data_IF_964202878428
#
_entry.id   IF_964202878428
#
_cell.length_a   1.000
_cell.length_b   1.000
_cell.length_c   1.000
_cell.angle_alpha   90.00
_cell.angle_beta   90.00
_cell.angle_gamma   90.00
#
_symmetry.space_group_name_H-M   'P 1'
#
loop_
_entity.id
_entity.type
_entity.pdbx_description
1 polymer ?
#
# COMPACT_ATOMS: atom_id res chain seq x y z
N UNK A 1 22.98 -36.72 11.41
CA UNK A 1 21.70 -35.92 11.19
C UNK A 1 21.07 -36.89 10.16
N UNK A 2 20.71 -38.20 9.93
CA UNK A 2 19.90 -39.08 9.33
C UNK A 2 18.78 -39.47 10.28
N UNK A 3 18.63 -39.04 11.33
CA UNK A 3 17.40 -39.25 12.24
C UNK A 3 16.62 -38.72 12.74
N UNK A 4 17.14 -37.51 12.92
CA UNK A 4 16.26 -36.20 13.15
C UNK A 4 14.90 -36.25 12.62
N UNK A 5 13.61 -35.96 13.10
CA UNK A 5 12.32 -35.42 12.28
C UNK A 5 12.57 -34.08 11.32
N UNK A 6 12.10 -34.24 10.62
CA UNK A 6 11.87 -33.01 9.43
C UNK A 6 11.84 -31.93 9.26
N UNK A 7 11.15 -31.70 10.53
CA UNK A 7 11.21 -30.04 11.24
C UNK A 7 12.72 -29.82 12.34
N UNK A 8 13.12 -30.21 12.79
CA UNK A 8 14.26 -30.37 13.30
C UNK A 8 15.53 -30.04 11.97
N UNK A 9 15.51 -31.14 11.20
CA UNK A 9 16.55 -30.43 10.35
C UNK A 9 16.24 -29.13 9.54
N UNK A 10 14.67 -28.83 9.36
CA UNK A 10 14.71 -27.39 8.78
C UNK A 10 14.93 -26.32 10.04
N UNK A 11 14.70 -26.75 11.00
CA UNK A 11 15.34 -25.78 12.12
C UNK A 11 16.79 -25.25 12.24
N UNK A 12 17.30 -26.77 12.14
CA UNK A 12 19.03 -26.79 12.63
C UNK A 12 19.34 -26.51 11.30
N UNK A 13 19.22 -26.36 10.37
CA UNK A 13 19.76 -26.03 9.06
C UNK A 13 19.79 -24.37 8.88
N UNK A 14 18.33 -23.75 9.14
CA UNK A 14 18.38 -22.23 9.11
C UNK A 14 19.15 -21.43 10.25
N UNK A 15 19.77 -22.74 11.66
CA UNK A 15 20.03 -21.81 12.39
C UNK A 15 21.67 -21.48 12.02
N UNK A 16 21.92 -22.90 11.30
CA UNK A 16 23.57 -22.84 10.28
C UNK A 16 23.53 -21.58 9.06
N UNK A 17 22.52 -21.12 9.03
CA UNK A 17 22.75 -20.15 7.79
C UNK A 17 22.65 -18.43 8.60
N UNK A 18 21.51 -18.59 9.47
CA UNK A 18 21.23 -17.34 9.98
C UNK A 18 22.02 -17.00 11.41
N UNK A 19 22.41 -18.04 11.83
CA UNK A 19 22.80 -18.15 13.26
C UNK A 19 21.13 -18.54 14.48
N UNK A 20 21.48 -18.61 15.77
CA UNK A 20 20.72 -18.92 16.44
C UNK A 20 20.19 -18.28 16.79
N UNK A 21 20.10 -17.29 16.89
CA UNK A 21 19.28 -15.90 17.74
C UNK A 21 18.43 -15.65 16.78
N UNK A 22 18.43 -15.63 15.24
CA UNK A 22 17.61 -15.15 14.33
C UNK A 22 16.91 -16.25 13.75
N UNK A 23 16.83 -17.17 14.77
CA UNK A 23 15.40 -18.50 14.50
C UNK A 23 14.56 -18.28 15.73
N UNK A 24 13.26 -17.89 15.52
CA UNK A 24 12.33 -18.21 15.81
C UNK A 24 11.39 -19.38 15.87
N UNK A 25 11.16 -20.06 16.87
CA UNK A 25 10.83 -21.51 16.80
C UNK A 25 9.34 -21.39 18.34
N UNK A 26 9.21 -20.70 19.07
CA UNK A 26 8.69 -19.95 20.11
C UNK A 26 7.51 -20.41 19.71
N UNK A 27 6.11 -21.03 20.35
CA UNK A 27 4.61 -21.05 19.79
C UNK A 27 4.30 -20.08 19.76
N UNK A 28 4.42 -19.23 20.77
CA UNK A 28 3.72 -17.89 21.15
C UNK A 28 4.19 -16.81 20.30
N UNK A 29 5.20 -16.86 20.25
CA UNK A 29 6.20 -15.98 19.54
C UNK A 29 5.28 -16.48 17.72
N UNK A 30 5.29 -17.33 17.39
CA UNK A 30 5.09 -17.70 15.96
C UNK A 30 3.52 -16.98 15.59
N UNK A 31 2.65 -16.67 16.57
CA UNK A 31 1.38 -16.40 17.12
C UNK A 31 1.40 -14.69 16.29
N UNK A 32 2.11 -13.74 16.54
CA UNK A 32 2.00 -12.61 15.88
C UNK A 32 2.40 -12.98 14.54
N UNK A 33 3.04 -13.80 13.89
CA UNK A 33 3.67 -13.90 12.38
C UNK A 33 2.30 -14.88 11.84
N UNK A 34 1.30 -15.47 11.92
CA UNK A 34 0.24 -15.93 11.17
C UNK A 34 -0.46 -15.18 10.51
N UNK A 35 -0.55 -15.20 9.68
CA UNK A 35 -1.51 -15.16 8.08
C UNK A 35 -2.77 -15.77 7.84
N UNK A 36 -4.13 -15.14 7.95
CA UNK A 36 -5.49 -15.67 7.67
C UNK A 36 -5.53 -16.81 8.82
N UNK A 37 -5.39 -16.99 9.68
CA UNK A 37 -4.96 -18.08 10.84
C UNK A 37 -4.12 -19.42 10.52
N UNK A 38 -3.09 -19.22 9.46
CA UNK A 38 -2.00 -20.02 9.60
C UNK A 38 -0.95 -19.42 10.04
N UNK A 39 -0.25 -20.45 10.86
CA UNK A 39 1.05 -20.11 11.69
C UNK A 39 2.22 -20.83 10.68
N UNK A 40 3.15 -20.05 10.49
CA UNK A 40 4.41 -20.76 10.53
C UNK A 40 5.38 -22.00 11.08
N UNK A 41 5.54 -22.51 10.87
CA UNK A 41 6.87 -23.72 11.55
C UNK A 41 8.14 -23.05 12.51
N UNK A 42 8.60 -21.66 11.20
CA UNK A 42 9.78 -20.86 12.09
C UNK A 42 9.73 -19.59 11.28
N UNK A 43 10.11 -19.10 11.88
CA UNK A 43 10.71 -17.51 11.38
C UNK A 43 11.74 -17.25 11.66
N UNK A 44 12.84 -16.92 10.30
CA UNK A 44 13.95 -16.08 9.94
C UNK A 44 14.17 -14.91 9.98
N UNK A 45 15.07 -14.68 10.66
CA UNK A 45 15.64 -12.90 10.14
C UNK A 45 17.23 -12.56 9.98
N UNK A 46 16.99 -12.72 8.81
CA UNK A 46 18.02 -13.04 7.70
C UNK A 46 18.93 -11.62 7.87
N UNK A 47 20.14 -11.29 8.13
CA UNK A 47 20.88 -9.80 8.48
C UNK A 47 21.51 -9.38 7.40
N UNK A 48 21.86 -10.27 5.83
CA UNK A 48 22.47 -10.02 4.55
C UNK A 48 21.90 -10.89 3.66
N UNK A 49 22.12 -10.08 2.36
CA UNK A 49 21.65 -10.65 1.48
C UNK A 49 21.88 -11.96 1.04
N UNK A 50 23.44 -12.70 1.50
CA UNK A 50 23.63 -13.89 1.28
C UNK A 50 23.22 -14.69 2.18
N UNK A 51 22.34 -14.58 3.21
CA UNK A 51 22.07 -15.15 4.15
C UNK A 51 20.63 -15.53 3.98
N UNK A 52 19.67 -14.50 3.05
CA UNK A 52 18.33 -14.40 2.49
C UNK A 52 18.65 -15.69 1.55
N UNK A 53 20.08 -15.31 0.31
CA UNK A 53 19.74 -16.36 -0.76
C UNK A 53 20.09 -17.93 -0.27
N UNK A 54 21.02 -17.93 1.01
CA UNK A 54 21.18 -19.59 1.20
C UNK A 54 19.30 -19.87 1.60
N UNK A 55 19.10 -19.49 2.24
CA UNK A 55 17.16 -19.72 3.46
C UNK A 55 16.75 -19.50 2.20
N UNK A 56 16.84 -18.87 1.08
CA UNK A 56 15.76 -19.51 -0.01
C UNK A 56 16.29 -20.62 -1.08
N UNK A 57 17.15 -20.90 -1.33
CA UNK A 57 17.81 -22.24 -2.08
C UNK A 57 17.65 -23.09 -1.09
N UNK A 58 18.18 -23.35 0.26
CA UNK A 58 17.51 -24.39 1.45
C UNK A 58 15.68 -25.02 0.86
N UNK A 59 14.98 -24.01 0.89
CA UNK A 59 13.70 -23.92 0.99
C UNK A 59 13.57 -24.08 -0.20
N UNK A 60 13.69 -24.07 -1.73
CA UNK A 60 13.73 -24.10 -2.64
C UNK A 60 14.27 -25.80 -2.98
N UNK A 61 15.25 -26.50 -2.50
CA UNK A 61 15.82 -28.02 -2.40
C UNK A 61 14.75 -28.65 -1.74
N UNK A 62 13.92 -27.91 -0.37
CA UNK A 62 13.57 -28.93 0.20
C UNK A 62 11.56 -28.71 0.04
N UNK A 63 11.23 -28.02 -0.73
CA UNK A 63 9.84 -27.64 -0.98
C UNK A 63 9.06 -26.78 -0.02
N UNK A 64 9.98 -25.75 0.84
CA UNK A 64 9.48 -24.83 2.29
C UNK A 64 8.80 -23.84 1.82
N UNK A 65 7.75 -23.80 1.80
CA UNK A 65 6.97 -22.83 1.55
C UNK A 65 7.18 -21.21 2.42
N UNK A 66 7.86 -20.31 2.02
CA UNK A 66 8.26 -18.69 2.15
C UNK A 66 7.21 -17.88 2.19
N UNK A 67 6.82 -16.93 3.41
CA UNK A 67 5.96 -15.73 3.45
C UNK A 67 6.42 -14.80 3.55
N UNK A 68 7.62 -13.74 2.85
CA UNK A 68 8.14 -12.70 3.36
C UNK A 68 7.56 -11.33 3.81
N UNK A 69 8.60 -11.20 4.69
CA UNK A 69 7.72 -10.44 5.73
C UNK A 69 8.67 -8.87 6.04
N UNK A 70 8.37 -7.73 5.58
CA UNK A 70 8.63 -6.65 6.10
C UNK A 70 8.44 -6.49 7.79
N UNK A 71 7.46 -5.68 8.20
CA UNK A 71 6.60 -5.13 9.40
C UNK A 71 5.59 -5.97 9.27
N UNK A 72 4.81 -6.09 8.26
CA UNK A 72 3.71 -7.14 8.16
C UNK A 72 2.56 -6.19 8.27
N UNK A 73 2.52 -4.50 8.32
CA UNK A 73 1.57 -3.73 7.80
C UNK A 73 0.16 -3.75 7.11
N UNK A 74 0.67 -4.92 5.91
CA UNK A 74 0.07 -4.82 5.13
C UNK A 74 -0.36 -6.71 4.78
N UNK A 75 -0.17 -7.27 6.08
CA UNK A 75 0.27 -9.01 5.77
C UNK A 75 -0.88 -9.39 5.30
N UNK A 76 -2.09 -8.90 5.80
CA UNK A 76 -3.46 -9.22 5.51
C UNK A 76 -4.19 -8.91 4.21
N UNK A 77 -3.69 -8.09 3.63
CA UNK A 77 -3.61 -8.08 2.15
C UNK A 77 -3.35 -9.87 1.15
N UNK A 78 -4.11 -9.79 0.08
CA UNK A 78 -4.13 -10.83 -0.84
C UNK A 78 -4.90 -12.16 -0.12
N UNK A 79 -4.71 -13.33 -0.86
CA UNK A 79 -5.46 -14.42 -0.54
C UNK A 79 -4.83 -15.28 0.48
N UNK A 80 -5.85 -16.40 1.32
CA UNK A 80 -5.39 -17.21 2.51
C UNK A 80 -4.13 -17.86 1.91
N UNK A 81 -2.71 -17.82 2.47
CA UNK A 81 -2.03 -18.82 2.14
C UNK A 81 -1.55 -19.81 1.91
N UNK A 82 -1.60 -20.85 0.58
CA UNK A 82 -2.03 -22.22 0.52
C UNK A 82 -1.06 -23.01 1.53
N UNK A 83 0.38 -22.97 1.84
CA UNK A 83 0.94 -23.33 2.44
C UNK A 83 2.22 -22.45 3.26
N UNK A 84 2.55 -22.07 4.45
CA UNK A 84 3.33 -21.13 5.38
C UNK A 84 4.55 -22.18 5.88
N UNK A 85 5.79 -22.63 5.37
CA UNK A 85 6.35 -23.45 6.43
C UNK A 85 7.40 -22.61 7.36
N UNK A 86 8.17 -21.41 6.32
CA UNK A 86 8.99 -20.41 6.94
C UNK A 86 8.39 -19.01 6.77
N UNK A 87 8.51 -17.71 7.74
CA UNK A 87 8.20 -16.69 7.59
C UNK A 87 9.34 -15.93 7.36
N UNK A 88 9.86 -15.25 6.20
CA UNK A 88 11.15 -14.52 6.29
C UNK A 88 11.22 -13.25 6.38
N UNK A 89 11.39 -13.18 7.45
CA UNK A 89 11.25 -11.42 7.97
C UNK A 89 12.61 -10.68 7.58
N UNK A 90 12.43 -9.37 6.72
CA UNK A 90 13.83 -8.57 6.31
C UNK A 90 13.81 -7.37 7.56
N UNK A 91 13.63 -7.58 8.32
CA UNK A 91 13.62 -6.76 9.96
C UNK A 91 15.70 -7.02 10.00
N UNK A 92 16.29 -7.42 9.60
CA UNK A 92 17.59 -6.74 9.99
C UNK A 92 17.95 -6.53 8.80
N UNK A 93 17.60 -6.37 7.32
CA UNK A 93 18.09 -5.66 6.77
C UNK A 93 17.51 -4.40 7.01
N UNK A 94 18.58 -3.24 7.41
CA UNK A 94 17.60 -2.48 8.01
C UNK A 94 18.57 -0.99 7.84
N UNK A 95 20.13 -1.34 6.83
CA UNK A 95 20.49 0.03 6.68
C UNK A 95 20.40 0.98 5.50
N UNK A 96 20.78 1.97 5.47
CA UNK A 96 21.29 3.07 4.16
C UNK A 96 22.80 2.47 4.03
N UNK A 97 22.47 2.02 2.84
CA UNK A 97 23.93 1.86 2.01
C UNK A 97 24.30 2.63 1.51
N UNK A 98 23.43 3.70 1.09
CA UNK A 98 24.05 4.67 -0.26
C UNK A 98 23.35 5.72 0.22
N UNK A 99 23.69 7.15 0.27
CA UNK A 99 23.43 8.34 -0.03
C UNK A 99 24.03 9.15 -0.83
N UNK A 100 23.41 9.44 -1.68
CA UNK A 100 23.98 10.41 -2.91
C UNK A 100 23.08 12.11 -3.15
N UNK A 101 23.34 12.84 -2.46
CA UNK A 101 22.37 13.54 -1.97
C UNK A 101 22.71 14.38 -3.67
N UNK A 102 24.19 14.77 -4.43
CA UNK A 102 24.54 15.38 -5.16
C UNK A 102 23.90 14.73 -6.31
N UNK A 103 23.53 13.99 -6.79
CA UNK A 103 23.20 12.97 -7.66
C UNK A 103 21.37 12.50 -7.12
N UNK A 104 21.05 12.92 -6.11
CA UNK A 104 19.53 12.65 -5.99
C UNK A 104 19.08 11.14 -5.87
N UNK A 105 20.14 10.60 -5.32
CA UNK A 105 19.61 8.88 -5.38
C UNK A 105 20.22 8.50 -3.57
N UNK A 106 19.11 8.04 -3.02
CA UNK A 106 19.34 7.05 -1.98
C UNK A 106 19.54 5.45 -2.05
N UNK A 107 20.27 4.56 -2.23
CA UNK A 107 20.21 3.12 -1.55
C UNK A 107 19.82 2.98 -0.14
N UNK A 108 18.92 1.74 -0.10
CA UNK A 108 18.91 1.37 1.16
C UNK A 108 17.83 -0.40 1.18
N UNK A 109 18.21 -0.51 2.31
CA UNK A 109 17.52 -2.33 2.71
C UNK A 109 16.52 -2.26 2.48
N UNK A 110 16.00 -3.05 3.06
CA UNK A 110 14.12 -2.98 2.48
C UNK A 110 13.37 -3.67 3.93
N UNK A 111 14.30 -3.72 5.33
CA UNK A 111 13.73 -3.84 5.93
C UNK A 111 13.75 -1.85 6.56
N UNK A 112 14.35 -1.60 6.36
CA UNK A 112 13.82 0.04 7.27
C UNK A 112 12.31 0.67 6.30
N UNK A 113 12.29 1.63 7.32
CA UNK A 113 10.35 2.43 7.58
C UNK A 113 10.95 3.18 6.63
N UNK A 114 9.88 3.71 5.92
CA UNK A 114 10.09 5.27 5.25
C UNK A 114 10.09 6.02 6.24
N UNK A 115 9.44 6.33 7.48
CA UNK A 115 9.99 6.88 8.61
C UNK A 115 11.77 7.05 8.95
N UNK A 116 12.07 5.76 9.06
CA UNK A 116 13.59 5.80 9.68
C UNK A 116 14.02 6.97 8.09
N UNK A 117 14.01 6.32 7.04
CA UNK A 117 14.48 6.94 5.98
C UNK A 117 14.42 8.45 6.02
N UNK A 118 13.28 8.80 5.82
CA UNK A 118 12.63 10.45 5.90
C UNK A 118 13.68 11.01 7.25
N UNK A 119 13.52 10.64 8.26
CA UNK A 119 14.66 11.26 9.43
C UNK A 119 16.02 10.87 9.23
N UNK A 120 16.87 9.96 8.76
CA UNK A 120 17.74 9.92 7.75
C UNK A 120 18.45 10.86 7.32
N UNK A 121 17.43 11.43 6.01
CA UNK A 121 17.62 12.33 5.16
C UNK A 121 17.33 13.60 5.76
N UNK A 122 16.43 13.95 7.11
CA UNK A 122 16.53 14.78 7.26
C UNK A 122 18.04 15.47 8.01
N UNK A 123 18.62 14.44 8.66
CA UNK A 123 19.34 14.39 9.70
C UNK A 123 21.09 15.58 8.63
N UNK A 124 20.88 15.18 7.52
CA UNK A 124 21.71 15.61 6.75
C UNK A 124 21.53 17.34 6.04
N UNK A 125 20.61 17.83 6.50
CA UNK A 125 20.34 19.30 6.46
C UNK A 125 19.94 19.79 4.84
N UNK A 126 20.00 18.68 3.76
CA UNK A 126 19.98 19.29 2.73
C UNK A 126 18.58 19.66 2.03
N UNK A 127 17.74 19.27 2.67
CA UNK A 127 16.65 19.74 2.28
C UNK A 127 15.71 18.38 0.80
N UNK A 128 16.31 17.41 1.15
CA UNK A 128 15.58 16.09 -0.04
C UNK A 128 15.00 15.33 1.13
N UNK A 129 13.56 15.04 0.56
CA UNK A 129 12.98 13.48 0.87
C UNK A 129 12.79 12.41 -0.11
N UNK A 130 12.03 11.42 0.29
CA UNK A 130 11.46 10.13 -0.84
C UNK A 130 10.06 10.30 -0.63
N UNK A 131 9.54 10.87 -1.92
CA UNK A 131 8.42 11.58 -2.33
C UNK A 131 7.09 10.31 -2.30
N UNK A 132 7.00 9.47 -1.30
CA UNK A 132 6.32 8.43 -0.67
C UNK A 132 5.77 8.83 0.04
N UNK A 133 4.14 8.61 0.31
CA UNK A 133 3.72 8.58 1.11
C UNK A 133 2.29 7.72 1.17
N UNK A 134 2.98 6.21 1.44
CA UNK A 134 1.81 5.02 1.63
C UNK A 134 1.16 4.97 2.90
N UNK A 135 0.37 4.01 3.21
CA UNK A 135 -0.28 4.14 4.77
C UNK A 135 0.39 3.42 5.39
N UNK A 136 0.10 3.48 6.87
CA UNK A 136 1.13 3.29 7.86
C UNK A 136 2.37 3.54 7.81
N UNK A 137 2.47 4.90 7.67
CA UNK A 137 3.41 5.37 7.69
C UNK A 137 4.78 5.30 8.46
N UNK A 138 4.43 5.09 10.41
CA UNK A 138 5.80 4.81 11.20
C UNK A 138 6.02 3.14 10.94
N UNK A 139 4.90 2.21 9.97
CA UNK A 139 5.66 0.77 10.06
C UNK A 139 5.80 0.36 8.30
N UNK A 140 5.46 1.06 7.70
CA UNK A 140 5.47 0.53 6.43
C UNK A 140 7.18 0.47 6.07
N UNK A 141 7.64 -0.77 5.55
CA UNK A 141 9.13 -0.97 5.22
C UNK A 141 8.74 -0.62 3.91
N UNK A 142 10.52 -0.03 3.70
CA UNK A 142 10.43 0.05 2.07
C UNK A 142 10.32 -1.58 1.02
N UNK A 143 10.72 -2.28 0.99
CA UNK A 143 10.26 -3.18 0.85
C UNK A 143 8.93 -3.96 0.99
N UNK A 144 7.98 -3.43 1.95
CA UNK A 144 6.70 -4.00 1.97
C UNK A 144 5.77 -2.77 0.75
N UNK A 145 6.27 -1.65 0.54
CA UNK A 145 5.66 -0.46 0.15
C UNK A 145 5.96 -0.82 -1.51
N UNK A 146 7.58 -1.33 -1.77
CA UNK A 146 7.93 -2.21 -3.13
C UNK A 146 6.51 -2.93 -3.55
N UNK A 147 7.06 -4.42 -2.71
CA UNK A 147 6.43 -5.11 -2.97
C UNK A 147 4.92 -5.59 -3.39
N UNK A 148 4.01 -4.75 -2.66
CA UNK A 148 2.49 -4.18 -3.15
C UNK A 148 2.50 -2.63 -3.65
N UNK A 149 3.32 -2.27 -3.95
CA UNK A 149 3.27 -0.85 -4.95
C UNK A 149 2.13 0.26 -4.31
N UNK A 150 2.56 -0.02 -3.06
CA UNK A 150 1.50 0.74 -2.04
C UNK A 150 1.75 2.57 -2.09
N UNK A 151 0.93 3.01 -2.05
CA UNK A 151 0.98 4.53 -2.05
C UNK A 151 -0.28 5.30 -1.77
N UNK A 152 -0.17 6.81 -0.93
CA UNK A 152 -0.98 7.38 -0.94
C UNK A 152 -1.02 8.88 -1.79
N UNK A 153 -1.84 9.53 -1.61
CA UNK A 153 -2.57 10.28 -1.91
C UNK A 153 -1.31 11.58 -2.86
N UNK A 154 -0.01 11.91 -2.33
CA UNK A 154 0.68 12.48 -3.28
C UNK A 154 1.07 11.60 -4.61
N UNK A 155 0.84 10.36 -4.72
CA UNK A 155 1.16 10.18 -5.85
C UNK A 155 0.45 10.98 -7.16
N UNK A 156 -0.43 11.55 -7.17
CA UNK A 156 -1.03 12.59 -8.15
C UNK A 156 -0.14 13.04 -8.93
N UNK A 157 1.23 13.62 -7.64
CA UNK A 157 2.21 15.10 -8.08
C UNK A 157 3.05 14.26 -8.06
N UNK A 158 4.02 12.89 -7.40
CA UNK A 158 5.57 12.62 -7.67
C UNK A 158 5.23 10.71 -8.21
N UNK A 159 4.05 10.68 -8.55
CA UNK A 159 4.22 9.09 -8.68
C UNK A 159 4.01 7.80 -7.65
N UNK A 160 4.48 6.72 -8.00
CA UNK A 160 4.38 5.89 -7.02
C UNK A 160 5.74 5.16 -7.04
N UNK A 161 6.13 4.04 -6.06
CA UNK A 161 7.42 3.59 -5.88
C UNK A 161 7.85 3.28 -7.07
N UNK A 162 6.92 2.62 -8.27
CA UNK A 162 7.95 2.27 -9.73
C UNK A 162 8.25 3.39 -10.68
N UNK A 163 7.60 4.71 -10.15
CA UNK A 163 8.36 6.24 -10.50
C UNK A 163 9.39 6.47 -9.65
N UNK A 164 9.71 6.08 -8.50
CA UNK A 164 10.58 6.46 -7.88
C UNK A 164 12.25 5.44 -7.74
N UNK A 165 11.43 4.15 -7.85
CA UNK A 165 12.90 2.93 -8.20
C UNK A 165 13.58 2.91 -9.43
N UNK A 166 15.34 3.36 -9.38
CA UNK A 166 16.01 3.27 -10.77
C UNK A 166 17.10 2.09 -10.34
N UNK A 167 17.30 1.17 -8.96
CA UNK A 167 17.74 0.03 -9.11
C UNK A 167 16.88 -1.12 -7.88
N UNK A 168 17.10 -1.82 -7.90
CA UNK A 168 16.62 -3.48 -6.87
C UNK A 168 17.95 -4.42 -7.44
N UNK A 169 18.05 -5.09 -5.78
CA UNK A 169 18.69 -6.25 -5.69
C UNK A 169 17.87 -7.39 -4.73
N UNK A 170 17.31 -8.21 -5.64
CA UNK A 170 16.26 -9.34 -4.39
C UNK A 170 17.41 -10.55 -4.99
N UNK A 171 16.64 -11.67 -4.28
CA UNK A 171 16.71 -13.31 -4.16
C UNK A 171 15.66 -13.61 -5.03
N UNK A 172 16.00 -14.42 -5.74
CA UNK A 172 14.84 -15.22 -6.75
C UNK A 172 15.26 -16.70 -5.99
N UNK A 173 13.79 -17.29 -6.18
CA UNK A 173 13.54 -18.84 -5.55
C UNK A 173 14.49 -19.67 -6.34
N UNK A 174 15.26 -19.70 -6.84
CA UNK A 174 15.95 -20.90 -6.90
C UNK A 174 17.98 -20.36 -5.99
N UNK A 175 17.77 -19.15 -4.99
CA UNK A 175 18.56 -18.75 -4.52
C UNK A 175 19.71 -17.93 -5.12
N UNK A 176 19.55 -17.39 -6.76
CA UNK A 176 19.96 -15.91 -6.79
C UNK A 176 19.88 -15.09 -6.49
N UNK A 177 21.11 -14.31 -6.16
CA UNK A 177 20.96 -12.94 -6.50
C UNK A 177 21.03 -11.96 -7.61
N UNK A 178 19.87 -11.12 -7.57
CA UNK A 178 19.46 -10.75 -9.09
C UNK A 178 19.68 -8.69 -8.29
N UNK A 179 20.17 -8.28 -9.68
CA UNK A 179 20.44 -7.03 -9.35
C UNK A 179 20.50 -6.00 -10.74
N UNK A 180 19.42 -5.57 -10.28
CA UNK A 180 18.72 -4.47 -12.05
C UNK A 180 18.60 -2.72 -11.56
N UNK A 181 18.98 -2.87 -12.97
CA UNK A 181 19.61 -1.01 -12.43
C UNK A 181 20.80 -0.66 -11.59
N UNK A 182 20.60 0.30 -10.96
CA UNK A 182 21.66 1.43 -10.26
C UNK A 182 21.56 2.65 -10.26
N UNK A 183 22.29 3.35 -10.03
CA UNK A 183 22.54 4.98 -9.91
C UNK A 183 22.16 5.77 -10.61
N UNK A 184 22.66 5.24 -12.10
CA UNK A 184 22.23 6.19 -13.18
C UNK A 184 20.57 6.12 -13.51
N UNK A 185 19.74 7.12 -13.44
CA UNK A 185 18.48 7.44 -14.07
C UNK A 185 18.12 6.77 -15.59
N UNK A 186 19.11 6.83 -16.20
CA UNK A 186 18.68 5.85 -17.63
C UNK A 186 19.64 4.59 -17.62
N UNK A 187 19.01 3.71 -17.63
CA UNK A 187 19.53 2.40 -17.76
C UNK A 187 18.50 1.85 -18.89
N UNK A 188 18.95 1.35 -20.20
CA UNK A 188 18.45 1.18 -21.08
C UNK A 188 19.02 -0.77 -21.83
N UNK A 189 20.03 -1.01 -20.84
CA UNK A 189 20.71 -2.54 -21.10
C UNK A 189 19.69 -3.34 -20.67
N UNK A 190 19.54 -4.59 -21.40
CA UNK A 190 18.77 -5.96 -20.38
C UNK A 190 17.21 -5.36 -20.10
N UNK A 191 16.12 -6.14 -19.47
CA UNK A 191 14.72 -5.94 -19.07
C UNK A 191 14.60 -5.09 -17.45
N UNK A 192 14.01 -4.18 -17.62
CA UNK A 192 13.50 -3.81 -16.34
C UNK A 192 12.70 -4.45 -15.17
N UNK A 193 13.76 -5.22 -14.55
CA UNK A 193 13.04 -6.40 -13.47
C UNK A 193 12.85 -5.55 -12.17
N UNK A 194 13.09 -4.31 -12.37
CA UNK A 194 12.55 -3.55 -11.41
C UNK A 194 10.69 -3.15 -10.78
N UNK A 195 10.42 -2.80 -12.48
CA UNK A 195 8.95 -2.98 -12.97
C UNK A 195 7.85 -3.92 -12.50
N UNK A 196 8.92 -5.25 -12.86
CA UNK A 196 8.77 -6.43 -12.51
C UNK A 196 8.40 -7.18 -11.47
N UNK A 197 9.18 -6.63 -10.83
CA UNK A 197 9.18 -6.95 -9.15
C UNK A 197 8.23 -6.09 -7.89
N UNK A 198 8.03 -4.67 -8.70
CA UNK A 198 7.10 -3.74 -7.86
C UNK A 198 5.69 -4.46 -7.70
N UNK A 199 4.96 -4.31 -6.64
CA UNK A 199 3.49 -5.00 -6.96
C UNK A 199 3.83 -6.29 -6.61
N UNK A 200 4.62 -7.19 -6.32
CA UNK A 200 4.89 -8.64 -7.00
C UNK A 200 4.26 -9.32 -6.05
N UNK A 201 4.00 -8.77 -4.49
CA UNK A 201 3.52 -9.41 -3.59
C UNK A 201 4.83 -10.62 -2.86
N UNK A 202 5.95 -10.40 -2.82
CA UNK A 202 6.98 -11.33 -2.96
C UNK A 202 6.84 -12.74 -3.67
N UNK A 203 5.78 -12.69 -4.68
CA UNK A 203 5.73 -14.43 -5.33
C UNK A 203 7.06 -14.23 -6.12
N UNK A 204 7.75 -13.45 -6.74
CA UNK A 204 8.67 -13.66 -7.84
C UNK A 204 10.20 -13.65 -6.81
N UNK A 205 10.51 -13.25 -6.08
CA UNK A 205 11.47 -12.71 -5.53
C UNK A 205 11.15 -11.90 -3.89
N UNK A 206 12.36 -12.15 -3.04
CA UNK A 206 12.60 -11.29 -2.05
C UNK A 206 13.36 -9.99 -2.29
N UNK A 207 12.67 -9.11 -1.93
CA UNK A 207 13.52 -7.57 -2.03
C UNK A 207 14.33 -7.63 -0.76
N UNK A 208 15.85 -7.04 -0.85
CA UNK A 208 16.93 -6.88 -0.33
C UNK A 208 17.36 -5.79 -0.11
N UNK A 209 17.66 -4.87 -1.61
CA UNK A 209 17.77 -3.57 -1.21
C UNK A 209 17.41 -2.53 -2.41
N UNK A 210 16.81 -1.61 -2.28
CA UNK A 210 16.25 -0.69 -3.94
C UNK A 210 17.02 0.53 -3.96
N UNK A 211 17.25 0.72 -5.07
CA UNK A 211 17.91 2.64 -5.10
C UNK A 211 16.57 3.35 -5.08
N UNK A 212 16.67 4.17 -4.93
CA UNK A 212 15.02 5.82 -5.19
C UNK A 212 15.81 6.97 -5.82
N UNK A 213 15.03 7.26 -6.39
CA UNK A 213 15.60 8.70 -6.45
C UNK A 213 14.67 9.57 -5.63
N UNK A 214 15.76 10.56 -5.25
CA UNK A 214 15.37 11.85 -4.26
C UNK A 214 14.28 12.71 -4.88
N UNK A 215 13.25 13.62 -4.34
CA UNK A 215 12.88 15.33 -4.54
C UNK A 215 13.94 16.07 -3.89
N UNK A 216 13.84 17.26 -3.80
CA UNK A 216 14.22 18.77 -3.29
C UNK A 216 12.88 18.65 -2.50
N UNK A 217 12.80 19.38 -1.05
CA UNK A 217 11.54 19.28 -0.32
C UNK A 217 11.00 20.40 -0.66
N UNK A 218 9.96 20.67 -0.60
CA UNK A 218 9.30 21.76 -1.13
C UNK A 218 9.32 22.86 -0.08
N UNK A 219 9.34 24.64 -0.27
CA UNK A 219 9.20 25.51 0.74
C UNK A 219 7.89 26.18 1.48
N UNK A 220 6.67 25.28 0.78
CA UNK A 220 5.77 24.90 1.83
C UNK A 220 4.61 24.21 1.28
N UNK A 221 3.99 24.07 2.60
CA UNK A 221 3.18 22.57 1.98
C UNK A 221 1.61 22.93 2.60
N UNK A 222 0.29 23.09 1.95
CA UNK A 222 -0.59 23.90 2.76
C UNK A 222 -1.87 22.47 2.76
N UNK A 223 -2.97 22.64 2.81
CA UNK A 223 -4.56 22.06 2.50
C UNK A 223 -5.21 23.03 2.27
N UNK A 224 -6.09 22.82 1.37
CA UNK A 224 -7.60 23.53 1.19
C UNK A 224 -8.28 22.38 1.10
N UNK A 225 -9.36 22.59 2.41
CA UNK A 225 -10.54 21.89 3.18
C UNK A 225 -11.74 22.66 2.47
N UNK A 226 -12.58 22.30 1.42
CA UNK A 226 -13.97 22.35 1.32
C UNK A 226 -14.93 21.62 1.57
N UNK A 227 -15.87 22.30 2.21
CA UNK A 227 -17.13 21.38 2.45
C UNK A 227 -18.03 21.57 1.36
N UNK A 228 -19.18 20.13 0.84
CA UNK A 228 -19.94 20.92 0.10
C UNK A 228 -21.28 20.08 0.59
N UNK A 229 -22.78 20.00 0.52
CA UNK A 229 -23.66 19.39 0.93
C UNK A 229 -24.15 18.60 -0.37
N UNK A 230 -23.60 18.14 -1.47
CA UNK A 230 -23.98 17.71 -2.58
C UNK A 230 -22.73 17.09 -3.11
N UNK A 231 -22.65 15.56 -3.51
CA UNK A 231 -21.44 14.51 -4.10
C UNK A 231 -21.31 15.55 -5.71
N UNK A 232 -22.17 15.92 -6.18
CA UNK A 232 -22.48 16.24 -7.78
C UNK A 232 -21.83 17.54 -7.92
N UNK A 233 -21.67 18.45 -6.81
CA UNK A 233 -20.74 19.93 -6.32
C UNK A 233 -19.44 19.81 -6.22
N UNK A 234 -19.52 19.00 -5.00
CA UNK A 234 -17.68 18.75 -5.18
C UNK A 234 -16.64 17.82 -6.33
N UNK A 235 -18.06 16.88 -7.19
CA UNK A 235 -17.13 16.55 -7.92
C UNK A 235 -16.87 17.53 -9.46
N UNK A 236 -18.04 18.31 -9.22
CA UNK A 236 -18.06 19.60 -10.74
C UNK A 236 -16.69 20.35 -9.91
N UNK A 237 -16.37 20.83 -9.06
CA UNK A 237 -15.34 22.00 -8.47
C UNK A 237 -14.30 20.67 -8.92
N UNK A 238 -13.38 19.24 -8.46
CA UNK A 238 -12.66 18.46 -8.47
C UNK A 238 -12.75 18.31 -10.42
N UNK A 239 -13.32 18.48 -10.53
CA UNK A 239 -13.37 18.71 -12.52
C UNK A 239 -12.67 19.05 -12.92
N UNK A 240 -13.27 20.98 -12.42
CA UNK A 240 -12.67 22.08 -13.08
C UNK A 240 -11.49 21.71 -12.23
N UNK A 241 -11.22 22.37 -11.11
CA UNK A 241 -9.79 21.83 -11.01
C UNK A 241 -8.72 21.05 -11.98
N UNK A 242 -8.75 19.89 -12.01
CA UNK A 242 -8.13 18.86 -13.18
C UNK A 242 -8.09 19.59 -14.26
N UNK A 243 -8.99 19.99 -14.79
CA UNK A 243 -8.87 20.70 -16.38
C UNK A 243 -8.50 22.12 -16.39
N UNK A 244 -7.56 22.79 -15.20
CA UNK A 244 -7.19 24.01 -14.80
C UNK A 244 -5.62 23.73 -14.76
N UNK A 245 -5.23 25.33 -14.72
CA UNK A 245 -3.35 25.03 -14.73
C UNK A 245 -3.01 24.69 -13.58
N UNK A 246 -3.52 24.79 -12.65
CA UNK A 246 -3.35 24.78 -10.97
C UNK A 246 -2.66 23.15 -10.91
N UNK A 247 -1.90 22.84 -9.99
CA UNK A 247 -1.16 21.98 -9.34
C UNK A 247 -1.06 21.61 -8.58
N UNK A 248 -1.82 21.17 -7.98
CA UNK A 248 -2.32 20.33 -6.48
C UNK A 248 -1.48 19.01 -6.37
N UNK A 249 -1.06 18.91 -4.99
CA UNK A 249 -0.27 17.21 -5.17
C UNK A 249 -1.01 15.81 -4.86
N UNK A 250 -2.36 16.79 -3.84
CA UNK A 250 -3.22 15.83 -4.04
C UNK A 250 -4.62 15.88 -4.20
N UNK A 251 -5.46 15.46 -4.46
CA UNK A 251 -6.93 15.65 -4.32
C UNK A 251 -7.98 14.84 -3.54
N UNK A 252 -9.08 14.96 -2.93
CA UNK A 252 -9.37 14.12 -2.24
C UNK A 252 -10.80 14.22 -1.86
N UNK A 253 -11.78 13.30 -1.82
CA UNK A 253 -13.18 13.45 -1.80
C UNK A 253 -13.52 12.46 -0.92
N UNK A 254 -13.81 12.85 0.61
CA UNK A 254 -14.20 11.99 1.69
C UNK A 254 -15.91 12.04 1.78
N UNK A 255 -16.88 11.07 1.87
CA UNK A 255 -18.19 10.98 2.78
C UNK A 255 -18.00 11.56 3.91
N UNK A 256 -19.25 12.18 4.14
CA UNK A 256 -19.86 12.08 5.79
C UNK A 256 -19.27 11.50 7.00
N UNK A 257 -19.13 10.20 6.45
CA UNK A 257 -19.06 9.39 7.47
C UNK A 257 -17.23 8.91 7.68
N UNK A 258 -16.86 9.08 6.42
CA UNK A 258 -15.05 9.48 6.23
C UNK A 258 -15.00 10.36 7.33
N UNK A 259 -15.18 11.99 7.16
CA UNK A 259 -15.10 13.00 7.77
C UNK A 259 -15.27 12.58 9.13
N UNK A 260 -16.62 12.05 9.84
CA UNK A 260 -17.05 12.09 11.26
C UNK A 260 -15.60 11.16 11.68
N UNK A 261 -15.41 10.32 10.96
CA UNK A 261 -14.54 9.15 11.21
C UNK A 261 -13.49 9.46 11.74
N UNK A 262 -13.09 10.76 10.97
CA UNK A 262 -11.60 11.88 11.08
C UNK A 262 -11.88 12.58 12.15
N UNK A 263 -12.61 13.18 12.52
CA UNK A 263 -13.18 14.32 13.21
C UNK A 263 -12.46 14.09 14.47
N UNK A 264 -12.11 13.72 15.11
CA UNK A 264 -11.22 13.97 16.53
C UNK A 264 -9.87 13.98 16.37
N UNK A 265 -9.24 14.03 15.10
CA UNK A 265 -7.77 14.39 14.85
C UNK A 265 -7.73 16.02 14.13
N UNK A 266 -8.98 16.58 13.51
CA UNK A 266 -8.91 18.01 12.57
C UNK A 266 -9.26 19.28 12.70
N UNK A 267 -8.95 19.93 12.30
CA UNK A 267 -9.23 21.12 11.63
C UNK A 267 -10.33 21.35 10.98
N UNK A 268 -10.76 20.42 9.93
CA UNK A 268 -11.65 20.48 8.80
C UNK A 268 -13.15 21.09 8.80
N UNK A 269 -13.68 21.33 8.07
CA UNK A 269 -14.38 22.17 8.12
C UNK A 269 -16.21 20.75 8.94
N UNK A 270 -16.72 21.19 9.44
CA UNK A 270 -17.96 20.30 9.74
C UNK A 270 -18.59 20.36 9.13
N UNK A 271 -19.16 21.34 8.26
CA UNK A 271 -20.78 21.45 7.88
C UNK A 271 -20.76 20.69 6.26
N UNK A 272 -21.80 20.00 6.27
CA UNK A 272 -21.75 18.86 4.87
C UNK A 272 -21.56 17.75 4.52
N UNK A 273 -21.89 17.22 3.45
CA UNK A 273 -22.15 15.66 3.43
C UNK A 273 -20.77 15.36 3.16
N UNK A 274 -19.83 16.22 2.37
CA UNK A 274 -18.89 15.75 1.15
C UNK A 274 -17.55 16.86 2.14
N UNK A 275 -16.41 16.28 2.22
CA UNK A 275 -15.10 16.82 2.13
C UNK A 275 -14.26 17.17 1.12
N UNK A 276 -14.05 18.13 0.28
CA UNK A 276 -12.43 17.95 -0.69
C UNK A 276 -11.57 18.75 -0.11
N UNK A 277 -10.49 17.62 0.01
CA UNK A 277 -9.07 18.21 0.27
C UNK A 277 -8.16 18.19 -0.61
N UNK A 278 -7.65 19.25 -0.66
CA UNK A 278 -6.79 19.49 -1.78
C UNK A 278 -5.49 20.05 -1.14
N UNK A 279 -4.44 19.00 -1.92
CA UNK A 279 -3.14 19.12 -0.68
C UNK A 279 -2.16 20.26 -1.81
N UNK A 280 -0.88 20.95 -1.53
CA UNK A 280 -0.59 21.72 -1.96
C UNK A 280 1.15 21.70 -1.71
N UNK A 281 1.86 21.62 -2.38
CA UNK A 281 3.32 21.97 -2.49
C UNK A 281 3.96 22.70 -3.33
N UNK A 282 4.97 23.32 -2.53
CA UNK A 282 6.16 24.31 -3.63
C UNK A 282 6.60 25.36 -3.20
N UNK A 283 6.68 26.53 -4.34
CA UNK A 283 6.95 28.02 -3.64
C UNK A 283 6.07 28.39 -3.04
N UNK A 284 6.52 29.69 -1.97
CA UNK A 284 5.32 30.28 -1.34
C UNK A 284 4.60 30.73 -1.82
N UNK A 285 4.62 31.76 -2.94
CA UNK A 285 4.08 32.47 -3.68
C UNK A 285 3.00 31.87 -4.85
N UNK A 286 3.49 30.44 -5.37
CA UNK A 286 2.84 29.60 -5.93
C UNK A 286 1.72 29.20 -5.00
N UNK A 287 1.73 28.48 -3.98
CA UNK A 287 0.60 28.11 -3.17
C UNK A 287 -0.17 29.17 -2.52
N UNK A 288 0.05 30.44 -2.48
CA UNK A 288 -0.73 31.48 -1.84
C UNK A 288 -2.04 31.77 -3.23
N UNK A 289 -1.26 31.93 -4.14
CA UNK A 289 -1.76 32.37 -5.63
C UNK A 289 -2.96 31.20 -5.92
N UNK A 290 -2.50 29.86 -5.71
CA UNK A 290 -3.69 28.56 -5.87
C UNK A 290 -4.47 28.38 -4.13
N UNK A 291 -4.24 28.65 -3.51
CA UNK A 291 -5.37 28.77 -2.72
C UNK A 291 -6.37 29.84 -2.95
N UNK A 292 -5.95 30.87 -3.31
CA UNK A 292 -6.88 31.74 -3.70
C UNK A 292 -7.89 31.37 -4.72
N UNK A 293 -7.17 30.81 -6.00
CA UNK A 293 -7.71 30.79 -6.83
C UNK A 293 -8.70 29.63 -7.01
N UNK A 294 -8.27 28.36 -6.33
CA UNK A 294 -8.93 27.45 -5.66
C UNK A 294 -10.25 27.83 -5.05
N UNK A 295 -10.20 28.64 -4.13
CA UNK A 295 -11.25 29.14 -3.11
C UNK A 295 -12.34 29.93 -3.90
N UNK A 296 -12.20 30.80 -4.88
CA UNK A 296 -12.39 31.68 -5.81
C UNK A 296 -13.58 30.58 -6.58
N UNK A 297 -12.81 29.55 -7.18
CA UNK A 297 -13.70 28.18 -7.99
C UNK A 297 -14.05 27.43 -7.35
N UNK A 298 -13.93 27.37 -6.15
CA UNK A 298 -15.79 26.53 -4.94
C UNK A 298 -16.98 27.16 -4.72
N UNK A 299 -16.43 28.41 -4.57
CA UNK A 299 -17.53 29.62 -4.48
C UNK A 299 -18.87 29.31 -5.73
N UNK A 300 -18.55 28.82 -6.97
CA UNK A 300 -19.20 28.20 -8.18
C UNK A 300 -20.08 27.16 -7.87
N UNK A 301 -19.47 25.94 -6.99
CA UNK A 301 -19.96 24.79 -6.91
C UNK A 301 -20.88 25.49 -5.11
N UNK A 302 -21.26 26.18 -4.69
CA UNK A 302 -21.69 26.38 -3.65
C UNK A 302 -21.00 25.52 -2.35
N UNK A 303 -19.80 25.49 -2.78
CA UNK A 303 -19.25 25.49 -0.91
C UNK A 303 -19.68 26.05 0.41
N UNK A 304 -19.86 24.88 1.32
CA UNK A 304 -19.99 25.80 2.15
C UNK A 304 -19.23 26.28 3.21
N UNK A 305 -18.37 25.92 3.30
CA UNK A 305 -16.88 26.14 4.18
C UNK A 305 -16.22 26.47 3.83
N UNK A 306 -14.66 27.12 3.58
CA UNK A 306 -13.44 26.77 3.13
C UNK A 306 -12.39 26.91 4.74
N UNK A 307 -11.60 26.06 4.75
CA UNK A 307 -10.66 26.19 5.84
C UNK A 307 -9.32 25.90 4.63
N UNK A 308 -7.98 26.89 5.11
CA UNK A 308 -6.93 26.30 4.98
C UNK A 308 -5.88 25.62 6.02
N UNK A 309 -5.25 24.77 5.84
CA UNK A 309 -4.33 24.46 7.43
C UNK A 309 -2.66 24.15 6.22
N UNK A 310 -2.03 24.91 7.24
CA UNK A 310 -0.37 24.97 7.38
C UNK A 310 0.14 23.99 8.11
N UNK A 311 1.49 23.92 7.98
CA UNK A 311 2.47 23.31 8.73
C UNK A 311 1.85 21.75 9.77
N UNK A 312 2.45 22.10 10.83
CA UNK A 312 1.28 20.85 11.39
C UNK A 312 0.10 20.72 11.42
N UNK A 313 -0.71 21.07 11.01
CA UNK A 313 -2.11 20.57 10.85
C UNK A 313 -2.20 20.18 9.44
N UNK A 314 -1.36 20.94 8.24
CA UNK A 314 -1.50 20.04 6.97
C UNK A 314 -1.11 18.35 7.67
N UNK A 315 0.22 18.40 8.37
CA UNK A 315 0.41 17.16 8.08
C UNK A 315 -0.25 15.88 9.46
N UNK A 316 -1.15 16.60 10.22
CA UNK A 316 -1.94 15.65 10.59
C UNK A 316 -2.98 15.45 9.82
N UNK A 317 -3.50 16.48 9.35
CA UNK A 317 -4.42 16.28 8.38
C UNK A 317 -4.20 14.69 7.36
N UNK A 318 -2.86 14.69 6.86
CA UNK A 318 -2.86 14.18 5.60
C UNK A 318 -2.14 12.72 6.55
N UNK A 319 -1.69 12.35 7.66
CA UNK A 319 -1.09 11.05 8.58
C UNK A 319 -2.12 10.67 8.74
N UNK A 320 -3.47 11.29 9.14
CA UNK A 320 -4.50 10.63 9.56
C UNK A 320 -5.38 10.23 8.66
N UNK A 321 -5.33 10.83 7.35
CA UNK A 321 -5.86 10.56 6.04
C UNK A 321 -5.23 9.23 5.14
N UNK A 322 -3.82 9.09 5.42
CA UNK A 322 -3.30 7.61 5.13
C UNK A 322 -3.26 6.49 5.65
N UNK A 323 -3.74 7.00 7.17
CA UNK A 323 -3.45 6.05 8.28
C UNK A 323 -5.35 5.77 8.55
N UNK A 324 -5.67 6.32 7.87
CA UNK A 324 -7.36 6.08 8.11
C UNK A 324 -7.68 4.59 8.14
N UNK A 325 -7.93 3.67 7.18
CA UNK A 325 -7.90 2.05 7.39
C UNK A 325 -7.16 1.14 8.31
N UNK A 326 -5.80 1.95 8.67
CA UNK A 326 -5.28 1.36 10.62
C UNK A 326 -6.23 1.66 11.30
N UNK A 327 -6.45 2.60 11.38
CA UNK A 327 -6.90 3.54 12.70
C UNK A 327 -8.82 2.25 12.83
N UNK A 328 -9.39 2.32 11.68
CA UNK A 328 -10.76 1.32 11.59
C UNK A 328 -10.14 0.36 12.02
N UNK A 329 -9.19 -0.64 11.42
CA UNK A 329 -8.86 -2.13 12.16
C UNK A 329 -8.43 -1.77 13.35
N UNK A 330 -7.88 -0.80 14.45
CA UNK A 330 -7.86 -0.87 15.86
C UNK A 330 -8.92 -0.95 16.76
N UNK A 331 -9.80 0.16 15.79
CA UNK A 331 -11.08 0.44 16.64
C UNK A 331 -12.05 -0.48 16.49
N UNK A 332 -12.52 -1.12 15.13
CA UNK A 332 -13.10 -2.28 15.19
C UNK A 332 -12.74 -3.77 14.57
N UNK A 333 -13.42 -4.15 14.90
CA UNK A 333 -12.75 -6.03 14.89
C UNK A 333 -13.79 -5.79 13.63
N UNK A 334 -13.38 -6.72 12.65
CA UNK A 334 -14.24 -6.93 11.31
C UNK A 334 -14.20 -6.35 10.23
N UNK A 335 -13.49 -5.15 9.81
CA UNK A 335 -13.81 -4.55 9.14
C UNK A 335 -13.38 -4.87 7.62
N UNK A 336 -13.93 -4.34 6.46
CA UNK A 336 -13.65 -4.84 5.01
C UNK A 336 -13.54 -3.60 4.51
N UNK A 337 -12.11 -2.94 4.17
CA UNK A 337 -11.37 -2.51 3.35
C UNK A 337 -10.98 -2.61 2.22
N UNK A 338 -11.43 -1.90 1.04
CA UNK A 338 -11.74 -2.34 -0.48
C UNK A 338 -10.60 -0.98 -0.79
N UNK A 339 -10.15 -1.73 -2.39
CA UNK A 339 -9.82 -0.42 -3.17
C UNK A 339 -10.22 -0.81 -4.88
N UNK A 340 -10.87 0.58 -5.34
CA UNK A 340 -11.21 0.29 -6.60
C UNK A 340 -10.14 1.18 -7.15
N UNK A 341 -9.90 1.12 -8.73
CA UNK A 341 -9.42 2.20 -9.60
C UNK A 341 -10.62 2.29 -10.81
N UNK A 342 -10.24 3.03 -11.48
CA UNK A 342 -11.49 3.30 -12.89
C UNK A 342 -11.32 4.27 -13.56
N UNK A 343 -11.69 4.88 -14.50
CA UNK A 343 -11.56 6.11 -15.27
C UNK A 343 -11.41 6.93 -14.18
N UNK A 344 -10.48 8.31 -14.56
CA UNK A 344 -10.36 9.51 -12.96
C UNK A 344 -11.57 10.08 -13.57
N UNK A 345 -12.05 10.26 -14.72
CA UNK A 345 -13.53 11.14 -15.16
C UNK A 345 -14.72 10.56 -14.79
N UNK A 346 -14.52 8.92 -13.57
CA UNK A 346 -15.46 9.10 -13.18
C UNK A 346 -15.47 8.42 -11.77
N UNK A 347 -14.69 9.46 -11.02
CA UNK A 347 -14.86 9.55 -9.75
C UNK A 347 -15.93 9.70 -8.94
N UNK A 348 -16.93 10.81 -9.68
CA UNK A 348 -18.21 11.08 -8.97
C UNK A 348 -19.22 9.98 -8.99
N UNK A 349 -19.07 9.69 -10.36
CA UNK A 349 -20.13 8.12 -11.20
C UNK A 349 -20.21 7.49 -9.69
N UNK A 350 -19.19 6.78 -9.44
CA UNK A 350 -18.81 5.40 -9.25
C UNK A 350 -18.68 5.91 -7.66
N UNK A 351 -18.38 6.79 -7.13
CA UNK A 351 -18.69 7.29 -5.86
C UNK A 351 -19.92 7.01 -5.41
N UNK A 352 -20.90 7.90 -6.14
CA UNK A 352 -22.16 8.09 -5.73
C UNK A 352 -23.09 6.60 -6.13
N UNK A 353 -22.52 5.88 -7.35
CA UNK A 353 -23.28 4.25 -7.44
C UNK A 353 -23.08 3.31 -6.11
N UNK A 354 -21.28 3.22 -5.48
CA UNK A 354 -20.90 2.91 -4.15
C UNK A 354 -22.14 3.41 -3.28
N UNK A 355 -22.32 4.80 -2.55
CA UNK A 355 -23.07 4.97 -1.82
C UNK A 355 -24.54 4.10 -1.94
N UNK A 356 -25.23 4.64 -3.27
CA UNK A 356 -26.30 4.10 -3.42
C UNK A 356 -26.68 1.94 -3.28
N UNK A 357 -25.51 1.67 -3.77
CA UNK A 357 -25.38 0.33 -3.22
C UNK A 357 -25.01 -0.13 -2.06
N UNK A 358 -24.42 0.24 -0.90
CA UNK A 358 -24.29 0.43 0.17
C UNK A 358 -25.90 0.48 1.19
N UNK A 359 -26.24 1.98 0.59
CA UNK A 359 -27.65 2.04 1.09
C UNK A 359 -28.82 1.53 0.67
N UNK A 360 -28.56 0.49 -0.60
CA UNK A 360 -29.93 -0.31 -0.49
C UNK A 360 -29.63 -1.99 0.10
N UNK A 361 -28.37 -1.88 0.88
CA UNK A 361 -28.31 -2.86 1.25
C UNK A 361 -28.15 -2.51 3.11
N UNK A 362 -28.33 -1.80 3.44
CA UNK A 362 -28.56 -0.83 4.99
C UNK A 362 -26.54 -1.56 5.43
N UNK A 363 -26.01 -0.77 4.45
CA UNK A 363 -24.68 -1.13 5.19
C UNK A 363 -23.64 0.43 4.96
N UNK A 364 -23.14 0.20 6.35
CA UNK A 364 -22.52 1.85 6.34
C UNK A 364 -21.18 2.07 5.85
N UNK A 365 -20.86 2.58 4.84
CA UNK A 365 -19.78 2.71 3.94
C UNK A 365 -18.68 3.98 4.53
N UNK A 366 -17.49 4.05 5.21
CA UNK A 366 -16.80 5.34 4.56
C UNK A 366 -15.90 5.49 3.37
N UNK A 367 -15.84 6.22 2.74
CA UNK A 367 -15.47 6.76 1.69
C UNK A 367 -14.45 7.83 1.41
N UNK A 368 -13.19 7.19 0.80
CA UNK A 368 -12.20 7.50 0.44
C UNK A 368 -11.60 7.84 -0.93
N UNK A 369 -11.91 9.20 -1.72
CA UNK A 369 -11.56 8.75 -2.96
C UNK A 369 -10.36 9.72 -3.27
N UNK A 370 -9.00 9.06 -4.45
CA UNK A 370 -8.15 9.81 -4.61
C UNK A 370 -8.72 10.33 -6.25
N UNK A 371 -9.49 11.42 -5.84
CA UNK A 371 -9.85 12.34 -7.01
C UNK A 371 -9.03 12.51 -7.97
N UNK A 372 -7.97 12.88 -8.13
CA UNK A 372 -6.78 13.09 -9.15
C UNK A 372 -6.41 11.83 -9.58
N UNK A 373 -6.29 10.55 -8.96
CA UNK A 373 -5.90 8.99 -9.46
C UNK A 373 -6.94 8.28 -9.77
N UNK A 374 -8.35 8.32 -9.98
CA UNK A 374 -9.22 7.39 -9.98
C UNK A 374 -9.18 6.11 -9.19
N UNK A 375 -8.93 6.73 -7.69
CA UNK A 375 -9.24 5.56 -6.81
C UNK A 375 -10.05 5.89 -5.61
N UNK A 376 -11.09 4.48 -5.26
CA UNK A 376 -11.52 4.82 -4.12
C UNK A 376 -11.34 3.85 -3.39
N UNK A 377 -10.86 4.00 -1.85
CA UNK A 377 -11.41 3.61 -0.46
C UNK A 377 -12.77 3.40 -0.17
N UNK A 378 -12.84 2.36 0.55
CA UNK A 378 -14.21 1.84 0.63
C UNK A 378 -13.85 1.03 1.87
N UNK A 379 -14.01 1.70 3.14
CA UNK A 379 -14.40 1.09 4.24
C UNK A 379 -15.64 0.79 4.92
N UNK A 380 -16.15 -0.54 5.27
CA UNK A 380 -17.52 -0.85 5.80
C UNK A 380 -16.98 -1.42 6.89
N UNK A 381 -18.32 -0.45 7.84
CA UNK A 381 -17.74 -0.74 9.01
C UNK A 381 -19.03 -1.46 9.55
N UNK A 382 -18.92 -2.49 10.25
CA UNK A 382 -20.17 -3.88 10.49
C UNK A 382 -20.35 -3.44 11.38
N UNK A 383 -21.39 -3.08 11.83
CA UNK A 383 -22.36 -3.69 13.17
C UNK A 383 -22.38 -4.62 13.83
N UNK A 384 -22.99 -4.49 15.37
CA UNK A 384 -22.90 -5.36 16.14
C UNK A 384 -23.32 -6.92 15.53
N UNK A 385 -23.73 -7.37 14.24
CA UNK A 385 -24.33 -7.95 13.93
C UNK A 385 -23.55 -9.09 12.59
N UNK A 386 -22.40 -8.97 12.73
CA UNK A 386 -20.91 -9.11 11.66
C UNK A 386 -21.65 -10.33 10.79
N UNK A 387 -21.73 -11.54 11.64
CA UNK A 387 -21.72 -13.01 11.29
C UNK A 387 -23.23 -12.96 10.84
N UNK A 388 -24.36 -12.72 11.12
CA UNK A 388 -25.58 -12.53 10.17
C UNK A 388 -25.64 -11.99 8.98
N UNK A 389 -24.75 -11.33 8.69
CA UNK A 389 -24.61 -10.14 7.06
C UNK A 389 -23.76 -10.38 6.53
N UNK A 390 -23.16 -11.89 6.27
CA UNK A 390 -22.09 -12.29 5.65
C UNK A 390 -22.02 -12.17 4.39
N UNK A 391 -23.43 -12.61 4.41
CA UNK A 391 -23.91 -12.58 2.44
C UNK A 391 -24.02 -11.08 2.10
N UNK A 392 -24.84 -10.39 2.64
CA UNK A 392 -25.05 -8.78 2.43
C UNK A 392 -23.61 -8.27 2.36
N UNK A 393 -22.57 -8.36 2.93
CA UNK A 393 -20.98 -8.43 2.53
C UNK A 393 -20.93 -8.67 1.41
N UNK A 394 -20.74 -10.03 1.21
CA UNK A 394 -20.19 -10.43 -0.23
C UNK A 394 -21.03 -10.03 -1.39
N UNK A 395 -22.22 -9.67 -1.56
CA UNK A 395 -22.82 -8.86 -2.25
C UNK A 395 -22.72 -7.50 -2.63
N UNK A 396 -22.47 -6.40 -1.54
CA UNK A 396 -21.81 -5.29 -1.63
C UNK A 396 -20.68 -5.67 -2.49
N UNK A 397 -19.50 -6.38 -2.01
CA UNK A 397 -18.41 -6.68 -2.95
C UNK A 397 -18.26 -7.13 -4.46
N UNK A 398 -19.58 -8.03 -4.36
CA UNK A 398 -19.69 -8.07 -5.90
C UNK A 398 -20.17 -7.32 -6.93
N UNK A 399 -21.28 -6.85 -6.20
CA UNK A 399 -21.88 -5.37 -7.27
C UNK A 399 -21.65 -4.38 -6.94
N UNK A 400 -19.81 -3.59 -6.13
CA UNK A 400 -19.10 -2.68 -6.46
C UNK A 400 -17.95 -3.29 -7.28
N UNK A 401 -17.59 -4.69 -7.24
CA UNK A 401 -16.46 -5.25 -8.79
C UNK A 401 -17.53 -4.88 -9.82
N UNK A 402 -18.47 -5.41 -9.67
CA UNK A 402 -18.93 -5.24 -11.18
C UNK A 402 -19.19 -3.63 -11.72
N UNK A 403 -19.21 -2.68 -10.92
CA UNK A 403 -19.64 -1.54 -10.87
C UNK A 403 -18.44 -0.79 -11.55
N UNK A 404 -17.37 -0.90 -10.96
CA UNK A 404 -15.54 -1.08 -11.41
C UNK A 404 -15.36 -1.83 -12.24
N UNK A 405 -16.04 -3.19 -13.15
CA UNK A 405 -15.52 -3.19 -14.27
C UNK A 405 -16.18 -2.42 -15.28
N UNK A 406 -17.51 -2.01 -14.97
CA UNK A 406 -18.46 -1.31 -16.16
C UNK A 406 -17.53 0.15 -16.13
N UNK A 407 -16.85 0.48 -15.43
CA UNK A 407 -16.68 2.05 -15.74
C UNK A 407 -14.75 1.46 -15.63
N UNK A 408 -14.77 0.36 -16.58
CA UNK A 408 -13.02 -0.10 -16.96
C UNK A 408 -11.94 0.08 -16.13
N UNK A 409 -12.36 -0.60 -14.38
CA UNK A 409 -11.56 -0.60 -13.69
C UNK A 409 -11.63 -1.97 -12.83
N UNK A 410 -11.12 -1.98 -11.70
CA UNK A 410 -11.10 -3.46 -11.07
C UNK A 410 -11.62 -3.31 -9.53
N UNK A 411 -11.62 -3.87 -8.56
CA UNK A 411 -11.72 -3.75 -7.31
C UNK A 411 -10.98 -4.65 -6.56
N UNK A 412 -10.08 -4.32 -5.36
CA UNK A 412 -9.28 -5.42 -4.66
C UNK A 412 -10.02 -5.31 -3.22
N UNK A 413 -9.77 -6.52 -2.74
CA UNK A 413 -10.39 -6.45 -1.05
C UNK A 413 -9.18 -6.25 -0.74
N UNK A 414 -8.73 -5.16 0.10
CA UNK A 414 -7.25 -5.26 0.95
C UNK A 414 -7.39 -5.62 2.44
N UNK A 415 -7.98 -5.57 2.80
CA UNK A 415 -8.73 -6.56 4.44
C UNK A 415 -9.49 -6.95 4.48
N UNK A 416 -9.78 -8.31 5.00
CA UNK A 416 -11.33 -8.35 5.43
C UNK A 416 -11.17 -9.72 6.85
N UNK A 417 -12.40 -9.84 7.14
CA UNK A 417 -12.36 -11.55 8.10
C UNK A 417 -12.20 -12.41 7.07
N UNK A 418 -11.78 -14.02 7.41
CA UNK A 418 -11.49 -14.56 6.79
C UNK A 418 -12.07 -15.74 6.51
N UNK A 419 -13.58 -15.26 6.83
CA UNK A 419 -15.01 -15.54 6.38
C UNK A 419 -15.44 -14.99 5.19
N UNK A 420 -15.37 -13.72 4.89
CA UNK A 420 -15.10 -13.43 3.47
C UNK A 420 -14.51 -13.43 2.58
N UNK A 421 -13.12 -13.40 2.70
CA UNK A 421 -12.04 -13.96 1.99
C UNK A 421 -12.53 -15.59 1.75
N UNK A 422 -13.23 -16.34 2.13
CA UNK A 422 -13.29 -17.47 1.72
C UNK A 422 -14.30 -17.53 1.02
N UNK A 423 -15.22 -16.28 0.34
CA UNK A 423 -16.54 -16.69 -0.13
C UNK A 423 -16.20 -15.66 -1.42
N UNK A 424 -15.48 -14.64 -1.43
CA UNK A 424 -14.57 -13.83 -2.53
C UNK A 424 -13.88 -14.12 -3.14
N UNK A 425 -13.21 -13.71 -4.52
CA UNK A 425 -11.88 -13.65 -4.41
C UNK A 425 -11.53 -11.99 -4.54
N UNK A 426 -10.65 -11.77 -3.24
CA UNK A 426 -9.89 -11.01 -3.05
C UNK A 426 -9.12 -9.62 -3.67
N UNK A 427 -8.81 -10.11 -5.13
CA UNK A 427 -8.05 -9.78 -6.00
C UNK A 427 -9.24 -9.37 -7.53
N UNK A 428 -10.83 -9.85 -7.07
CA UNK A 428 -11.60 -9.26 -8.23
C UNK A 428 -11.70 -10.00 -9.27
N UNK A 429 -12.09 -10.41 -10.42
CA UNK A 429 -11.96 -10.79 -11.95
C UNK A 429 -10.80 -11.19 -11.81
N UNK A 430 -10.66 -12.40 -12.60
CA UNK A 430 -9.13 -12.68 -14.06
C UNK A 430 -8.91 -12.05 -14.74
N UNK A 431 -8.20 -11.50 -15.05
CA UNK A 431 -8.23 -10.37 -16.22
C UNK A 431 -7.18 -11.29 -17.32
N UNK A 432 -7.51 -10.86 -19.08
CA UNK A 432 -6.81 -11.70 -20.02
C UNK A 432 -5.07 -11.86 -19.83
N UNK A 433 -4.71 -11.22 -18.83
CA UNK A 433 -3.35 -10.90 -18.80
C UNK A 433 -2.47 -12.18 -18.04
N UNK A 434 -3.76 -12.79 -16.80
CA UNK A 434 -3.58 -14.01 -16.53
C UNK A 434 -2.88 -14.96 -16.70
N UNK A 435 -3.20 -15.49 -17.83
CA UNK A 435 -2.23 -16.32 -18.19
C UNK A 435 -0.65 -15.85 -18.05
N UNK A 436 -0.19 -14.62 -18.76
CA UNK A 436 0.94 -14.40 -18.93
C UNK A 436 1.34 -14.52 -17.64
N UNK A 437 1.13 -13.85 -16.28
CA UNK A 437 1.51 -13.82 -14.83
C UNK A 437 1.82 -14.92 -14.48
N UNK A 438 0.53 -16.39 -14.85
CA UNK A 438 0.80 -17.43 -14.20
C UNK A 438 2.23 -18.13 -14.69
N UNK A 439 2.20 -18.40 -16.15
CA UNK A 439 3.60 -18.38 -17.07
C UNK A 439 4.83 -17.85 -16.80
N UNK A 440 4.75 -16.83 -16.55
CA UNK A 440 5.90 -16.13 -15.50
C UNK A 440 6.55 -16.37 -14.07
N UNK A 441 5.16 -17.05 -13.16
CA UNK A 441 5.31 -17.39 -11.94
C UNK A 441 6.07 -19.07 -12.35
N UNK A 442 4.93 -19.63 -12.92
CA UNK A 442 5.45 -21.12 -12.93
C UNK A 442 7.37 -21.30 -13.50
N UNK A 443 7.79 -19.87 -14.57
CA UNK A 443 9.26 -20.20 -14.72
C UNK A 443 10.20 -19.39 -13.69
N UNK A 444 9.64 -18.68 -13.11
CA UNK A 444 10.64 -17.81 -11.72
C UNK A 444 10.79 -18.74 -10.63
N UNK A 445 9.43 -19.18 -10.39
CA UNK A 445 8.89 -20.28 -8.76
C UNK A 445 8.56 -21.41 -9.43
N UNK A 446 9.52 -22.11 -10.37
CA UNK A 446 8.85 -23.34 -10.65
C UNK A 446 8.89 -24.15 -8.98
N UNK A 447 9.47 -24.50 -8.15
CA UNK A 447 9.15 -25.35 -7.04
C UNK A 447 7.64 -24.61 -6.26
N UNK A 448 7.23 -23.66 -6.64
CA UNK A 448 5.95 -23.22 -6.09
C UNK A 448 6.39 -22.61 -4.38
N UNK A 449 7.59 -22.04 -4.10
CA UNK A 449 7.59 -21.93 -2.81
C UNK A 449 7.97 -20.31 -1.90
N UNK A 450 7.09 -19.12 -3.17
CA UNK A 450 7.12 -17.99 -2.42
C UNK A 450 6.00 -17.81 -2.35
N UNK A 451 5.25 -17.22 -1.57
CA UNK A 451 4.04 -16.55 -1.15
C UNK A 451 2.69 -17.56 -1.38
N UNK A 452 2.80 -18.47 -1.70
CA UNK A 452 1.58 -19.29 -2.44
C UNK A 452 0.12 -19.11 -2.11
N UNK A 453 -0.34 -18.92 -3.33
CA UNK A 453 -2.09 -18.64 -2.68
C UNK A 453 -2.50 -17.27 -2.34
N UNK A 454 -1.20 -16.42 -1.95
CA UNK A 454 -1.57 -14.63 -1.71
C UNK A 454 -2.16 -14.18 -2.85
N UNK A 455 -1.41 -14.08 -4.11
CA UNK A 455 -1.70 -13.03 -5.21
C UNK A 455 -2.94 -13.50 -6.08
N UNK A 456 -3.15 -12.89 -7.51
CA UNK A 456 -3.84 -12.92 -8.57
C UNK A 456 -4.08 -14.63 -8.63
N UNK A 457 -5.74 -15.22 -8.86
CA UNK A 457 -5.74 -16.40 -8.91
C UNK A 457 -5.00 -17.43 -8.01
N UNK A 458 -4.56 -16.87 -6.78
CA UNK A 458 -3.93 -17.78 -6.49
C UNK A 458 -2.41 -18.57 -6.37
N UNK A 459 -2.21 -17.73 -6.93
CA UNK A 459 -0.31 -17.55 -7.10
C UNK A 459 -0.25 -17.63 -6.18
#
# INVERSE_FOLDING_TARGET
MKDMPKSDKLIARLREIVGEAHVIQDPDKLKAYAVDGKKPKVVVTPGTTDEVSRVVDYASQEHRAIVPRGSGSKIKMGGIPKKMDIVLSTSQLNRIRDRDCENLTLSAESGLTLCEVQQGLAKVGKGYFLPLDPPFTDKATLGGIVATNSSGPKRMLYGTARDMIIGVKAVFPNGDIVVSGGKTVKNVSGYDMCKLLIGSYGTLGILCEMTFKLLPLPEKEATLGLSFARLEDADGFVRELRGSQLIPSSIEILNGLAVQKMSHSMSMPPNGNYLVAVGLEGVVESIDRQVSEMSEMAKKYGTLEAVTLDAEKHQAFWVALRNFSSRLTDEYSNVISMKSNFLISKCGEVLGSYEKIAQGLGINCAYISHAGNGILYSHVLPGKNFRSRIESFVELIEKMTAEAVKNEGSLVVESSPISIKKKVDVWGQSRSDYLVVRRLKDQIDPAGILNIGRFVGGI
#
